data_IF_108559679655
#
_entry.id   IF_108559679655
#
_cell.length_a   1.000
_cell.length_b   1.000
_cell.length_c   1.000
_cell.angle_alpha   90.00
_cell.angle_beta   90.00
_cell.angle_gamma   90.00
#
_symmetry.space_group_name_H-M   'P 1'
#
loop_
_entity.id
_entity.type
_entity.pdbx_description
1 polymer ?
#
# COMPACT_ATOMS: atom_id res chain seq x y z
N UNK A 1 20.54 0.51 -5.63
CA UNK A 1 18.99 0.73 -5.64
C UNK A 1 18.42 -0.43 -5.95
N UNK A 2 19.07 -1.78 -6.41
CA UNK A 2 18.56 -3.42 -5.99
C UNK A 2 17.98 -3.57 -4.43
N UNK A 3 18.61 -3.27 -3.53
CA UNK A 3 18.58 -3.39 -1.98
C UNK A 3 17.23 -2.73 -1.77
N UNK A 4 17.09 -1.31 -2.56
CA UNK A 4 15.48 -0.41 -2.36
C UNK A 4 14.32 -1.32 -3.34
N UNK A 5 15.16 -1.39 -4.15
CA UNK A 5 13.66 -2.41 -4.75
C UNK A 5 13.28 -4.15 -4.22
N UNK A 6 14.22 -4.17 -3.53
CA UNK A 6 14.07 -5.90 -3.12
C UNK A 6 13.29 -5.55 -1.54
N UNK A 7 13.61 -4.48 -0.73
CA UNK A 7 13.02 -4.20 0.68
C UNK A 7 11.42 -3.86 0.18
N UNK A 8 11.78 -2.86 -1.12
CA UNK A 8 10.03 -2.06 -1.12
C UNK A 8 8.90 -3.29 -1.91
N UNK A 9 9.58 -4.70 -2.32
CA UNK A 9 8.72 -5.81 -2.52
C UNK A 9 8.90 -6.71 -1.10
N UNK A 10 9.41 -6.97 -0.79
CA UNK A 10 9.62 -7.56 0.48
C UNK A 10 8.46 -6.58 1.62
N UNK A 11 8.03 -5.44 1.79
CA UNK A 11 7.16 -5.06 2.40
C UNK A 11 6.14 -5.01 1.63
N UNK A 12 5.95 -4.55 0.93
CA UNK A 12 4.60 -4.98 0.23
C UNK A 12 3.89 -6.70 0.62
N UNK A 13 4.44 -7.13 0.04
CA UNK A 13 4.24 -8.54 0.65
C UNK A 13 3.90 -9.00 2.03
N UNK A 14 5.28 -8.42 3.02
CA UNK A 14 4.54 -8.62 4.63
C UNK A 14 3.57 -8.33 5.12
N UNK A 15 3.32 -6.99 4.16
CA UNK A 15 1.57 -6.05 4.50
C UNK A 15 0.44 -6.85 4.28
N UNK A 16 0.70 -7.43 2.82
CA UNK A 16 -1.02 -7.87 2.26
C UNK A 16 -0.84 -9.48 2.89
N UNK A 17 0.84 -10.10 3.08
CA UNK A 17 0.41 -11.22 3.91
C UNK A 17 -0.23 -11.39 5.52
N UNK A 18 0.02 -10.04 5.89
CA UNK A 18 -0.51 -9.57 7.22
C UNK A 18 -1.66 -9.21 7.37
N UNK A 19 -1.96 -8.93 6.67
CA UNK A 19 -3.69 -8.13 6.83
C UNK A 19 -4.49 -9.52 5.87
N UNK A 20 -4.00 -10.31 5.19
CA UNK A 20 -4.73 -11.77 4.69
C UNK A 20 -4.62 -12.32 5.42
N UNK A 21 -3.54 -12.79 6.68
CA UNK A 21 -4.24 -13.94 7.55
C UNK A 21 -4.73 -13.21 8.66
N UNK A 22 -4.65 -11.73 9.25
CA UNK A 22 -5.89 -11.16 10.08
C UNK A 22 -6.78 -11.89 9.82
N UNK A 23 -7.38 -11.33 8.66
CA UNK A 23 -9.08 -11.14 7.95
C UNK A 23 -9.17 -13.06 8.16
N UNK A 24 -8.07 -13.81 7.60
CA UNK A 24 -8.22 -15.40 7.64
C UNK A 24 -8.82 -15.80 9.17
N UNK A 25 -8.15 -15.44 9.92
CA UNK A 25 -8.29 -15.42 11.31
C UNK A 25 -9.32 -14.74 12.31
N UNK A 26 -9.89 -13.56 11.78
CA UNK A 26 -10.98 -12.96 12.16
C UNK A 26 -12.73 -13.62 12.06
N UNK A 27 -13.00 -13.46 12.88
CA UNK A 27 -14.40 -14.17 12.86
C UNK A 27 -15.36 -13.23 11.73
N UNK A 28 -16.08 -13.54 11.04
CA UNK A 28 -16.99 -13.23 10.34
C UNK A 28 -17.58 -11.52 10.32
N UNK A 29 -17.95 -11.78 12.01
CA UNK A 29 -18.95 -10.62 12.68
C UNK A 29 -17.44 -9.33 12.93
N UNK A 30 -16.70 -10.07 12.84
CA UNK A 30 -15.47 -9.08 13.05
C UNK A 30 -14.91 -7.90 12.33
N UNK A 31 -14.83 -9.18 11.21
CA UNK A 31 -14.37 -8.47 9.56
C UNK A 31 -14.43 -7.37 9.39
N UNK A 32 -15.48 -6.23 9.29
CA UNK A 32 -15.46 -4.63 8.98
C UNK A 32 -14.56 -4.54 9.91
N UNK A 33 -14.35 -4.19 11.19
CA UNK A 33 -13.36 -3.82 11.67
C UNK A 33 -11.96 -3.59 11.22
N UNK A 34 -11.45 -4.35 10.47
CA UNK A 34 -10.45 -4.96 9.73
C UNK A 34 -10.35 -4.66 8.41
N UNK A 35 -11.67 -3.24 8.18
CA UNK A 35 -11.02 -2.28 6.63
C UNK A 35 -10.63 -1.08 6.55
N UNK A 36 -10.40 -0.28 7.77
CA UNK A 36 -9.21 0.65 7.75
C UNK A 36 -7.82 -0.16 7.71
N UNK A 37 -7.96 -1.24 8.21
CA UNK A 37 -6.35 -1.42 8.06
C UNK A 37 -5.85 -2.39 6.69
N UNK A 38 -7.03 -2.42 6.68
CA UNK A 38 -7.05 -3.38 4.79
C UNK A 38 -6.97 -2.16 3.82
N UNK A 39 -7.44 -0.62 3.87
CA UNK A 39 -7.09 -0.05 2.97
C UNK A 39 -6.25 0.89 3.29
N UNK A 40 -5.49 0.63 4.52
CA UNK A 40 -4.20 1.23 4.79
C UNK A 40 -2.70 0.55 4.22
N UNK A 41 -3.20 -1.00 3.88
CA UNK A 41 -2.27 -2.16 3.64
C UNK A 41 -2.09 -1.89 1.75
N UNK A 42 -3.38 -1.30 1.58
CA UNK A 42 -3.72 -1.22 0.13
C UNK A 42 -2.59 -0.01 -0.55
N UNK A 43 -3.06 0.90 0.46
CA UNK A 43 -2.07 1.99 -0.11
C UNK A 43 -0.84 2.21 -0.22
N UNK A 44 -0.11 1.22 0.95
CA UNK A 44 1.18 1.35 1.19
C UNK A 44 1.95 0.18 0.26
N UNK A 45 1.13 -0.71 0.11
CA UNK A 45 1.40 -1.99 -0.80
C UNK A 45 1.82 -1.20 -2.43
N UNK A 46 0.64 -0.67 -2.73
CA UNK A 46 0.38 -0.22 -3.92
C UNK A 46 1.93 0.98 -4.37
N UNK A 47 2.04 2.05 -3.31
CA UNK A 47 3.15 2.91 -3.16
C UNK A 47 4.21 2.02 -3.13
N UNK A 48 4.24 1.34 -2.61
CA UNK A 48 5.58 0.61 -2.33
C UNK A 48 6.10 -0.31 -4.10
N UNK A 49 4.90 -1.21 -4.47
CA UNK A 49 5.31 -1.60 -5.77
C UNK A 49 5.87 -0.62 -7.00
N UNK A 50 5.22 1.00 -6.70
CA UNK A 50 5.56 2.04 -7.83
C UNK A 50 6.95 2.43 -7.12
N UNK A 51 7.35 2.68 -6.21
CA UNK A 51 8.79 2.86 -5.68
C UNK A 51 9.46 1.79 -6.28
N UNK A 52 8.94 0.63 -6.27
CA UNK A 52 10.24 -0.42 -6.97
C UNK A 52 10.52 -0.32 -8.10
N UNK A 53 9.22 -0.54 -9.24
CA UNK A 53 9.44 0.02 -10.33
C UNK A 53 10.21 0.83 -11.14
N UNK A 54 10.05 2.11 -10.34
CA UNK A 54 10.31 3.40 -10.32
C UNK A 54 11.80 3.41 -10.34
N UNK A 55 12.36 2.31 -9.07
CA UNK A 55 13.71 2.39 -8.57
C UNK A 55 14.41 1.40 -9.95
N UNK A 56 13.81 0.32 -10.34
CA UNK A 56 13.97 -0.47 -12.10
C UNK A 56 14.50 0.18 -12.88
N UNK A 57 13.68 1.01 -13.42
CA UNK A 57 13.89 1.97 -14.44
C UNK A 57 14.75 2.48 -14.18
N UNK A 58 14.88 3.17 -13.29
CA UNK A 58 16.56 4.44 -12.78
C UNK A 58 17.73 3.64 -13.01
N UNK A 59 17.47 2.25 -12.77
CA UNK A 59 18.50 1.50 -12.46
C UNK A 59 18.82 0.65 -13.51
N UNK A 60 17.98 0.03 -14.92
CA UNK A 60 17.53 -0.06 -16.28
C UNK A 60 18.56 1.29 -16.64
N UNK A 61 18.10 2.43 -17.34
CA UNK A 61 18.85 3.66 -17.76
C UNK A 61 17.80 3.49 -18.49
N UNK A 62 18.02 4.09 -20.14
CA UNK A 62 17.73 3.35 -21.77
C UNK A 62 16.64 2.17 -21.94
N UNK A 63 17.84 1.41 -21.48
CA UNK A 63 17.19 -0.22 -21.68
C UNK A 63 15.73 -0.26 -21.36
N UNK A 64 15.42 0.10 -19.69
CA UNK A 64 14.02 -0.01 -19.90
C UNK A 64 13.37 0.39 -20.34
N UNK A 65 13.25 1.49 -21.35
CA UNK A 65 11.86 1.34 -22.46
C UNK A 65 11.77 0.25 -23.43
N UNK A 66 12.91 -0.34 -23.21
CA UNK A 66 12.62 -1.67 -24.67
C UNK A 66 11.75 -2.53 -24.18
N UNK A 67 10.85 -2.78 -25.55
CA UNK A 67 9.75 -3.74 -25.07
C UNK A 67 9.98 -4.86 -25.00
N UNK A 68 11.12 -5.53 -25.40
CA UNK A 68 11.77 -6.69 -24.97
C UNK A 68 12.00 -7.21 -23.70
N UNK A 69 12.62 -5.88 -23.32
CA UNK A 69 12.44 -6.10 -21.02
C UNK A 69 11.44 -5.90 -20.34
N UNK A 70 10.33 -5.29 -20.95
CA UNK A 70 8.96 -5.62 -20.30
C UNK A 70 8.92 -4.57 -19.12
N UNK A 71 10.03 -3.96 -18.81
CA UNK A 71 10.50 -3.34 -17.78
C UNK A 71 9.68 -1.58 -17.59
N UNK A 72 9.37 -1.07 -19.22
CA UNK A 72 8.07 -0.01 -18.95
C UNK A 72 6.72 -0.72 -19.45
N UNK A 73 6.68 -1.45 -19.62
CA UNK A 73 4.79 -2.27 -19.60
C UNK A 73 4.52 -2.56 -17.73
N UNK A 74 5.72 -2.99 -17.03
CA UNK A 74 5.47 -2.92 -15.44
C UNK A 74 5.19 -1.43 -14.63
N UNK A 75 6.08 -0.48 -15.57
CA UNK A 75 6.17 0.98 -14.90
C UNK A 75 4.44 1.18 -15.26
N UNK A 76 4.07 1.20 -16.61
CA UNK A 76 2.67 1.34 -17.14
C UNK A 76 1.55 0.69 -16.27
N UNK A 77 1.58 -0.57 -15.70
CA UNK A 77 0.46 -1.73 -15.23
C UNK A 77 0.28 -1.14 -13.47
N UNK A 78 1.77 -0.96 -13.08
CA UNK A 78 1.35 -0.75 -11.94
C UNK A 78 0.88 0.64 -10.89
N UNK A 79 0.31 1.67 -12.03
CA UNK A 79 -0.53 2.57 -11.96
C UNK A 79 -1.66 2.21 -11.37
N UNK A 80 -2.03 1.42 -11.90
CA UNK A 80 -3.70 0.82 -11.86
C UNK A 80 -3.96 1.01 -10.01
N UNK A 81 -2.81 0.15 -9.36
CA UNK A 81 -3.09 0.12 -8.15
C UNK A 81 -3.41 1.56 -7.31
N UNK A 82 -2.80 2.88 -7.89
CA UNK A 82 -2.51 3.84 -7.04
C UNK A 82 -4.45 4.46 -7.19
N UNK A 83 -5.31 4.44 -8.11
CA UNK A 83 -6.23 4.89 -8.60
C UNK A 83 -7.29 3.77 -8.58
N UNK A 84 -6.88 2.77 -7.80
CA UNK A 84 -8.29 1.64 -7.61
C UNK A 84 -8.90 2.44 -6.21
N UNK A 85 -9.62 1.74 -5.95
CA UNK A 85 -10.74 2.60 -4.15
C UNK A 85 -10.19 1.71 -3.66
N UNK A 86 -9.57 1.71 -2.26
CA UNK A 86 -9.85 3.21 -1.74
C UNK A 86 -8.32 4.25 -1.98
N UNK A 87 -9.16 5.05 -2.54
CA UNK A 87 -8.38 6.47 -3.33
C UNK A 87 -7.37 6.88 -1.65
N UNK A 88 -5.92 6.76 -1.96
CA UNK A 88 -4.77 7.29 -1.32
C UNK A 88 -5.36 8.64 -0.03
N UNK A 89 -5.73 10.09 -1.06
CA UNK A 89 -6.13 10.81 -0.36
C UNK A 89 -7.51 10.37 0.90
N UNK A 90 -8.55 10.27 -0.11
CA UNK A 90 -9.78 9.83 1.15
C UNK A 90 -9.60 9.00 1.69
N UNK A 91 -8.68 7.68 1.38
CA UNK A 91 -8.27 6.80 2.67
C UNK A 91 -7.75 7.40 4.19
N UNK A 92 -6.94 8.20 3.83
CA UNK A 92 -5.99 8.86 5.01
C UNK A 92 -6.63 10.08 5.45
N UNK A 93 -7.45 10.84 4.80
CA UNK A 93 -8.72 11.52 5.23
C UNK A 93 -9.94 10.71 6.43
N UNK A 94 -10.23 9.93 5.87
CA UNK A 94 -11.37 9.29 6.63
C UNK A 94 -10.56 8.30 7.76
N UNK A 95 -9.67 8.03 8.01
CA UNK A 95 -8.47 7.34 8.62
C UNK A 95 -8.31 8.63 9.59
N UNK A 96 -7.65 9.60 9.14
CA UNK A 96 -7.36 10.86 10.20
C UNK A 96 -8.76 11.19 10.77
N UNK A 97 -10.01 11.31 10.34
CA UNK A 97 -11.67 11.56 10.90
C UNK A 97 -11.55 10.34 12.50
N UNK A 98 -11.80 9.33 11.85
CA UNK A 98 -11.55 8.27 12.73
C UNK A 98 -11.26 8.35 13.96
N UNK A 99 -9.24 8.93 13.56
CA UNK A 99 -8.74 8.64 15.16
C UNK A 99 -8.92 9.91 15.99
N UNK A 100 -9.58 10.92 15.14
CA UNK A 100 -9.85 12.15 15.81
C UNK A 100 -11.30 12.47 16.61
N UNK A 101 -12.55 11.31 15.84
CA UNK A 101 -13.81 10.67 16.68
C UNK A 101 -13.35 10.09 18.39
N UNK A 102 -12.49 9.28 17.77
CA UNK A 102 -11.79 8.56 18.70
C UNK A 102 -11.26 9.45 20.05
N UNK A 103 -10.16 9.85 19.72
CA UNK A 103 -9.63 10.65 20.74
C UNK A 103 -10.69 11.97 21.59
N UNK A 104 -11.71 12.18 20.84
CA UNK A 104 -12.56 12.69 21.45
C UNK A 104 -13.91 12.19 22.59
N UNK A 105 -13.78 10.73 22.34
CA UNK A 105 -14.53 9.84 23.26
C UNK A 105 -13.75 9.85 24.50
N UNK A 106 -12.89 9.33 24.95
CA UNK A 106 -11.86 9.24 25.61
C UNK A 106 -11.08 10.83 26.46
N UNK A 107 -11.97 11.38 26.99
CA UNK A 107 -11.29 12.31 27.85
C UNK A 107 -10.18 12.50 28.52
N UNK A 108 -9.09 11.31 28.59
CA UNK A 108 -7.73 11.10 28.79
C UNK A 108 -6.98 10.22 27.60
N UNK A 109 -6.39 10.87 26.79
CA UNK A 109 -4.94 11.29 27.25
C UNK A 109 -4.04 11.70 25.65
N UNK A 110 -3.23 12.45 25.82
CA UNK A 110 -1.67 12.90 25.41
C UNK A 110 -2.16 14.29 24.33
N UNK A 111 -2.11 15.62 24.74
CA UNK A 111 -0.83 16.11 24.84
C UNK A 111 -0.37 16.62 26.79
#
# INVERSE_FOLDING_TARGET
RLGRIDGAVRTARLLVLAAARAWDEAPVAERAALLPEIGTVKVQATQLAWQAVEEAMRLAGGPGMLRELSLERHWRDVRGGLIHPPLEDLHWQSLGAALAEGAGGDGRAVL
#
